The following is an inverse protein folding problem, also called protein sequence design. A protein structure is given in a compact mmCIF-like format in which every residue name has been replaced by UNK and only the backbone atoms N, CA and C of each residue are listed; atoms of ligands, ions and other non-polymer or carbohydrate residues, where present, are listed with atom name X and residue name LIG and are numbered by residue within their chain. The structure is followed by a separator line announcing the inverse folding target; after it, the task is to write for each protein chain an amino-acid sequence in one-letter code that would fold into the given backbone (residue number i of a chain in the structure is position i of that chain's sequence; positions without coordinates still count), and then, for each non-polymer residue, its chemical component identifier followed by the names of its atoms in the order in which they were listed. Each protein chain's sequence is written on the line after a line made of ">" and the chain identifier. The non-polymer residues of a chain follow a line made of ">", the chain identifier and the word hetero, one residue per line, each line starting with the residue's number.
data_IF_698189061890
#
_entry.id   IF_698189061890
#
_cell.length_a   1.000
_cell.length_b   1.000
_cell.length_c   1.000
_cell.angle_alpha   90.00
_cell.angle_beta   90.00
_cell.angle_gamma   90.00
#
_symmetry.space_group_name_H-M   'P 1'
#
loop_
_entity.id
_entity.type
_entity.pdbx_description
1 polymer ?
#
# COMPACT_ATOMS: atom_id res chain seq x y z
N UNK A 1 -23.20 -7.04 -10.60
CA UNK A 1 -23.05 -7.37 -9.06
C UNK A 1 -22.18 -7.04 -8.46
N UNK A 2 -22.59 -6.23 -7.71
CA UNK A 2 -21.49 -5.11 -6.57
C UNK A 2 -20.46 -6.53 -5.60
N UNK A 3 -19.35 -6.27 -5.69
CA UNK A 3 -18.27 -7.21 -4.69
C UNK A 3 -17.89 -6.30 -3.57
N UNK A 4 -17.99 -7.33 -2.45
CA UNK A 4 -17.41 -7.07 -1.40
C UNK A 4 -16.50 -7.25 -1.23
N UNK A 5 -15.47 -6.51 0.03
CA UNK A 5 -14.27 -7.08 0.95
C UNK A 5 -14.67 -6.71 2.26
N UNK A 6 -14.45 -7.65 3.27
CA UNK A 6 -14.50 -7.43 4.21
C UNK A 6 -12.90 -7.49 5.04
N UNK A 7 -12.97 -6.23 6.15
CA UNK A 7 -12.33 -5.94 6.75
C UNK A 7 -12.34 -5.95 8.22
N UNK A 8 -11.04 -6.99 8.55
CA UNK A 8 -11.15 -6.92 10.30
C UNK A 8 -10.61 -5.65 10.63
N UNK A 9 -11.40 -4.58 11.87
CA UNK A 9 -11.47 -3.55 11.74
C UNK A 9 -10.76 -4.08 13.54
N UNK A 10 -10.38 -4.92 13.85
CA UNK A 10 -9.36 -4.88 15.31
C UNK A 10 -7.97 -4.27 15.03
N UNK A 11 -7.20 -4.52 13.70
CA UNK A 11 -6.26 -4.56 13.10
C UNK A 11 -5.82 -3.85 12.43
N UNK A 12 -4.43 -2.80 12.24
CA UNK A 12 -4.42 -2.60 11.12
C UNK A 12 -2.82 -2.16 10.83
N UNK A 13 -2.18 -1.97 9.87
CA UNK A 13 -0.59 -2.14 9.97
C UNK A 13 -0.78 -0.84 9.29
N UNK A 14 0.36 0.23 10.29
CA UNK A 14 0.21 1.60 9.99
C UNK A 14 -1.09 2.16 10.01
N UNK A 15 -1.47 2.63 8.88
CA UNK A 15 -2.96 3.39 9.19
C UNK A 15 -3.64 2.71 7.60
N UNK A 16 -3.14 1.82 7.35
CA UNK A 16 -3.56 0.76 6.61
C UNK A 16 -4.85 -0.39 6.66
N UNK A 17 -5.83 -0.55 6.30
CA UNK A 17 -6.95 -1.51 6.43
C UNK A 17 -6.39 -2.81 6.24
N UNK A 18 -6.61 -3.63 7.36
CA UNK A 18 -6.49 -5.15 7.36
C UNK A 18 -7.67 -6.16 6.46
N UNK A 19 -7.92 -6.43 5.30
CA UNK A 19 -8.57 -7.14 4.75
C UNK A 19 -8.51 -9.01 5.09
N UNK A 20 -9.41 -9.61 5.48
CA UNK A 20 -9.41 -11.16 4.91
C UNK A 20 -9.60 -11.77 3.50
N UNK A 21 -8.22 -12.54 4.03
CA UNK A 21 -7.33 -12.68 2.27
C UNK A 21 -7.94 -13.91 1.77
N UNK A 22 -7.67 -13.97 0.25
CA UNK A 22 -7.81 -14.89 -0.59
C UNK A 22 -7.04 -16.15 0.49
N UNK A 23 -7.30 -17.51 0.59
CA UNK A 23 -7.09 -18.83 0.90
C UNK A 23 -6.84 -18.79 2.72
N UNK A 24 -7.01 -17.49 3.26
CA UNK A 24 -6.76 -17.25 4.63
C UNK A 24 -6.13 -16.30 5.11
N UNK A 25 -6.03 -15.64 6.53
CA UNK A 25 -5.29 -14.61 7.23
C UNK A 25 -5.61 -13.30 5.97
N UNK A 26 -4.67 -12.71 6.76
CA UNK A 26 -4.99 -11.13 6.71
C UNK A 26 -4.36 -10.08 5.39
N UNK A 27 -4.54 -9.13 5.10
CA UNK A 27 -3.95 -8.70 4.41
C UNK A 27 -3.90 -7.27 4.00
N UNK A 28 -3.24 -5.95 3.87
CA UNK A 28 -3.58 -4.79 3.28
C UNK A 28 -3.36 -4.63 2.18
N UNK A 29 -3.17 -5.61 1.08
CA UNK A 29 -3.51 -5.79 -0.38
C UNK A 29 -4.87 -5.51 -0.86
N UNK A 30 -5.02 -4.74 -1.83
CA UNK A 30 -6.54 -4.98 -1.52
C UNK A 30 -6.86 -6.09 -2.55
N UNK A 31 -5.97 -6.04 -3.82
CA UNK A 31 -6.00 -7.19 -4.74
C UNK A 31 -5.84 -8.85 -3.96
N UNK A 32 -5.48 -8.54 -3.31
CA UNK A 32 -4.86 -10.13 -2.33
C UNK A 32 -6.99 -10.50 -1.96
N UNK A 33 -7.54 -9.55 -1.21
CA UNK A 33 -8.86 -9.47 -0.22
C UNK A 33 -9.72 -10.36 -1.27
N UNK A 34 -10.36 -11.45 -0.08
CA UNK A 34 -11.50 -12.17 -0.88
C UNK A 34 -12.23 -11.18 -0.38
N UNK A 35 -13.10 -11.81 -2.41
CA UNK A 35 -14.55 -11.26 -2.89
C UNK A 35 -15.79 -11.67 -2.30
N UNK A 36 -16.32 -11.16 -1.64
CA UNK A 36 -17.76 -11.19 -0.84
C UNK A 36 -18.79 -10.77 -2.07
N UNK A 37 -20.09 -11.74 -1.96
CA UNK A 37 -21.31 -10.82 -2.57
C UNK A 37 -21.58 -9.85 -1.46
N UNK A 38 -22.89 -9.00 -1.45
CA UNK A 38 -23.31 -7.51 -0.37
C UNK A 38 -23.87 -8.78 0.58
N UNK A 39 -24.68 -9.61 0.19
CA UNK A 39 -25.71 -10.77 1.02
C UNK A 39 -24.86 -11.25 2.00
N UNK A 40 -23.28 -12.18 1.39
CA UNK A 40 -22.85 -12.91 2.08
C UNK A 40 -21.84 -11.91 3.33
N UNK A 41 -21.64 -10.67 2.60
CA UNK A 41 -20.06 -9.54 3.38
C UNK A 41 -21.44 -9.10 4.44
N UNK A 42 -22.87 -8.61 4.13
CA UNK A 42 -23.53 -8.43 5.45
C UNK A 42 -23.78 -9.76 6.18
N UNK A 43 -24.37 -10.98 5.86
CA UNK A 43 -24.51 -12.15 6.77
C UNK A 43 -23.33 -12.16 8.10
N UNK A 44 -21.79 -12.40 7.31
CA UNK A 44 -20.49 -12.25 8.00
C UNK A 44 -20.48 -10.93 9.26
N UNK A 45 -20.96 -9.98 8.64
CA UNK A 45 -20.88 -8.67 9.81
C UNK A 45 -22.39 -8.80 11.03
N UNK A 46 -23.12 -9.59 10.88
CA UNK A 46 -24.41 -9.51 11.70
C UNK A 46 -23.96 -11.28 12.28
N UNK A 47 -22.59 -12.54 12.01
CA UNK A 47 -22.26 -12.79 12.52
C UNK A 47 -21.34 -12.37 13.50
N UNK A 48 -20.67 -11.29 13.17
CA UNK A 48 -19.17 -10.82 13.43
C UNK A 48 -18.71 -9.07 13.37
N UNK A 49 -19.46 -8.07 14.74
CA UNK A 49 -19.55 -7.05 14.11
C UNK A 49 -17.84 -6.33 13.71
N UNK A 50 -17.28 -6.78 14.00
CA UNK A 50 -15.48 -6.46 13.95
C UNK A 50 -15.30 -6.96 12.36
N UNK A 51 -15.79 -7.26 11.49
CA UNK A 51 -15.98 -7.71 9.82
C UNK A 51 -16.36 -6.77 9.15
N UNK A 52 -15.88 -5.98 8.91
CA UNK A 52 -16.82 -4.56 8.69
C UNK A 52 -16.75 -4.64 6.68
N UNK A 53 -17.86 -4.96 6.18
CA UNK A 53 -17.91 -5.00 4.61
C UNK A 53 -17.92 -3.61 4.06
N UNK A 54 -17.17 -3.62 2.98
CA UNK A 54 -17.10 -2.74 1.90
C UNK A 54 -16.80 -2.73 0.82
N UNK A 55 -17.73 -2.09 -0.02
CA UNK A 55 -18.17 -2.18 -1.26
C UNK A 55 -16.39 -2.31 -1.94
N UNK A 56 -15.95 -2.97 -2.88
CA UNK A 56 -14.37 -3.06 -3.52
C UNK A 56 -14.23 -1.77 -4.63
N UNK A 57 -15.49 -1.59 -5.31
CA UNK A 57 -15.39 -0.25 -5.84
C UNK A 57 -15.14 1.13 -5.44
N UNK A 58 -15.74 1.45 -4.14
CA UNK A 58 -15.29 2.45 -3.43
C UNK A 58 -14.00 2.72 -3.07
N UNK A 59 -13.58 1.28 -2.16
CA UNK A 59 -12.40 1.02 -2.02
C UNK A 59 -10.82 1.58 -2.88
N UNK A 60 -11.42 0.85 -4.23
CA UNK A 60 -10.15 1.04 -5.27
C UNK A 60 -10.23 2.25 -5.91
N UNK A 61 -11.00 3.02 -5.99
CA UNK A 61 -11.05 4.73 -6.01
C UNK A 61 -10.65 5.40 -5.30
N UNK A 62 -10.21 4.50 -4.22
CA UNK A 62 -9.53 5.65 -2.88
C UNK A 62 -8.41 4.75 -2.35
N UNK A 63 -7.71 4.03 -3.59
CA UNK A 63 -6.59 3.35 -3.07
C UNK A 63 -5.15 3.80 -3.06
N UNK A 64 -4.42 3.70 -2.38
CA UNK A 64 -3.03 4.12 -2.50
C UNK A 64 -2.33 2.85 -3.20
N UNK A 65 -0.78 3.53 -3.56
CA UNK A 65 0.20 2.43 -3.51
C UNK A 65 0.92 2.83 -2.56
N UNK A 66 1.84 1.63 -2.03
CA UNK A 66 2.77 1.16 -1.25
C UNK A 66 3.52 0.08 -1.44
N UNK A 67 5.05 0.21 -1.12
CA UNK A 67 6.07 -0.68 -1.26
C UNK A 67 6.28 -1.59 0.26
N UNK A 68 5.86 -2.66 0.69
CA UNK A 68 6.42 -2.98 1.71
C UNK A 68 8.16 -3.22 1.96
N UNK A 69 8.69 -2.93 3.03
CA UNK A 69 9.68 -2.95 3.30
C UNK A 69 10.74 -4.41 3.64
N UNK A 70 9.11 -5.61 3.76
CA UNK A 70 9.77 -6.94 3.84
C UNK A 70 10.37 -7.50 2.76
N UNK A 71 9.87 -6.75 1.65
CA UNK A 71 10.04 -7.40 0.17
C UNK A 71 10.96 -6.49 -0.89
N UNK A 72 11.32 -5.43 -0.14
CA UNK A 72 12.60 -5.01 -0.47
C UNK A 72 14.11 -5.52 -0.18
N UNK A 73 14.36 -6.79 -0.88
CA UNK A 73 15.56 -6.98 -0.43
C UNK A 73 16.94 -6.75 -0.95
N UNK A 74 17.65 -6.46 -0.04
CA UNK A 74 18.88 -5.92 -0.12
C UNK A 74 19.89 -6.73 -1.48
N UNK A 75 20.21 -7.48 -1.87
CA UNK A 75 20.40 -8.73 -2.84
C UNK A 75 19.60 -8.54 -4.38
N UNK A 76 18.52 -7.77 -4.42
CA UNK A 76 17.22 -7.74 -5.43
C UNK A 76 17.40 -6.52 -5.61
N UNK A 77 17.82 -5.13 -4.84
CA UNK A 77 18.23 -3.71 -4.84
C UNK A 77 19.38 -3.80 -5.58
N UNK A 78 20.89 -4.74 -4.95
CA UNK A 78 21.81 -4.30 -5.51
C UNK A 78 22.12 -4.85 -6.98
N UNK A 79 21.43 -5.87 -7.57
CA UNK A 79 21.53 -6.46 -8.45
C UNK A 79 20.67 -5.56 -9.99
N UNK A 80 19.33 -4.95 -8.65
CA UNK A 80 18.46 -4.17 -10.47
C UNK A 80 19.29 -2.87 -10.42
N UNK A 81 19.94 -2.25 -9.45
CA UNK A 81 20.87 -1.06 -9.84
C UNK A 81 21.75 -1.17 -10.93
N UNK A 82 22.48 -2.65 -10.93
CA UNK A 82 23.26 -2.67 -12.40
C UNK A 82 23.00 -2.04 -13.39
N UNK A 83 21.77 -1.88 -13.92
CA UNK A 83 20.97 -1.83 -15.02
C UNK A 83 19.89 -0.76 -15.41
N UNK A 84 19.67 0.02 -14.15
CA UNK A 84 18.13 0.92 -14.12
C UNK A 84 18.98 1.86 -14.26
N UNK A 85 18.24 2.73 -14.99
CA UNK A 85 18.06 4.36 -15.66
C UNK A 85 17.84 5.08 -14.65
N UNK A 86 16.80 5.14 -13.79
CA UNK A 86 16.70 5.72 -12.52
C UNK A 86 15.76 4.80 -11.49
N UNK A 87 15.80 5.41 -10.38
CA UNK A 87 16.09 4.92 -9.13
C UNK A 87 14.75 5.70 -8.03
N UNK A 88 14.38 4.94 -6.86
CA UNK A 88 13.64 5.91 -6.04
C UNK A 88 14.59 5.87 -4.75
N UNK A 89 14.13 6.88 -4.04
CA UNK A 89 15.12 6.99 -2.86
C UNK A 89 13.67 7.15 -1.51
N UNK A 90 14.30 6.23 -0.93
CA UNK A 90 13.14 6.13 0.48
C UNK A 90 13.84 6.59 2.01
N UNK A 91 13.41 7.26 3.39
CA UNK A 91 13.72 7.81 3.78
C UNK A 91 13.99 6.23 5.15
N UNK A 92 15.09 7.00 5.86
CA UNK A 92 15.95 5.62 6.78
C UNK A 92 15.22 5.98 7.71
N UNK A 93 14.64 4.61 8.94
CA UNK A 93 13.73 4.53 9.65
C UNK A 93 12.86 5.53 9.91
N UNK A 94 11.92 5.62 8.60
CA UNK A 94 10.30 5.95 8.73
C UNK A 94 9.63 4.77 7.90
N UNK A 95 8.41 4.44 8.47
CA UNK A 95 7.69 3.27 8.26
C UNK A 95 6.04 4.03 8.54
N UNK A 96 5.16 3.62 7.48
CA UNK A 96 4.03 3.78 7.68
C UNK A 96 3.47 2.11 7.93
N UNK A 97 3.29 1.70 9.09
CA UNK A 97 3.32 0.03 9.34
C UNK A 97 4.58 -0.33 8.78
N UNK A 98 4.45 -1.43 8.06
CA UNK A 98 5.97 -2.06 7.43
C UNK A 98 6.24 -1.16 5.62
N UNK A 99 5.15 -0.18 4.98
CA UNK A 99 5.39 0.77 3.93
C UNK A 99 6.47 1.43 4.37
N UNK A 100 7.35 1.73 3.07
CA UNK A 100 8.39 2.53 3.17
C UNK A 100 7.94 4.15 2.99
N UNK A 101 8.47 5.38 3.16
CA UNK A 101 8.05 6.47 2.76
C UNK A 101 9.25 7.16 1.93
N UNK A 102 8.52 7.44 0.67
CA UNK A 102 9.42 7.72 -0.66
C UNK A 102 9.61 9.33 -0.66
N UNK A 103 10.65 9.57 -1.16
CA UNK A 103 10.85 10.86 -1.76
C UNK A 103 10.24 11.68 -2.94
N UNK A 104 9.45 12.47 -2.86
CA UNK A 104 8.85 13.35 -3.91
C UNK A 104 9.63 14.21 -4.76
N UNK A 105 9.32 14.89 -5.55
CA UNK A 105 9.63 15.91 -6.76
C UNK A 105 10.18 17.49 -5.61
N UNK A 106 9.28 17.25 -5.16
CA UNK A 106 8.94 18.78 -4.52
C UNK A 106 10.25 18.65 -2.75
N UNK A 107 10.78 17.41 -2.55
CA UNK A 107 11.98 17.08 -1.41
C UNK A 107 11.00 16.80 -0.03
N UNK A 108 9.66 16.27 -0.58
CA UNK A 108 8.93 15.78 0.63
C UNK A 108 9.10 13.98 0.75
N UNK A 109 8.42 13.85 1.60
CA UNK A 109 8.45 11.87 1.53
C UNK A 109 6.90 11.42 1.98
N UNK A 110 6.08 10.26 1.05
CA UNK A 110 5.14 10.20 1.58
C UNK A 110 5.15 8.81 1.29
N UNK A 111 4.12 7.99 2.07
CA UNK A 111 3.80 6.19 1.60
C UNK A 111 3.60 6.02 0.63
N UNK A 112 2.40 6.98 0.17
CA UNK A 112 1.79 6.92 -0.87
C UNK A 112 2.40 6.68 -2.33
N UNK A 113 3.40 5.19 -2.94
CA UNK A 113 4.09 5.72 -3.70
C UNK A 113 3.80 5.98 -5.11
N UNK A 114 2.31 6.32 -5.33
CA UNK A 114 1.96 7.16 -6.82
C UNK A 114 2.73 8.60 -6.90
N UNK A 115 2.78 9.20 -5.58
CA UNK A 115 3.38 10.14 -5.29
C UNK A 115 5.34 9.93 -5.86
N UNK A 116 5.39 9.02 -5.41
CA UNK A 116 7.04 8.93 -5.38
C UNK A 116 7.65 9.32 -6.56
N UNK A 117 9.04 9.95 -6.70
CA UNK A 117 9.56 10.46 -7.54
C UNK A 117 10.68 9.51 -8.41
N UNK A 118 10.51 9.03 -9.58
CA UNK A 118 11.60 7.89 -9.98
C UNK A 118 12.58 9.29 -10.12
N UNK A 119 14.10 9.45 -9.68
CA UNK A 119 15.08 10.09 -9.92
C UNK A 119 15.44 9.59 -11.25
N UNK A 120 16.53 10.35 -12.48
CA UNK A 120 17.45 9.79 -13.19
C UNK A 120 18.97 9.21 -12.27
N UNK A 121 19.33 7.94 -12.83
CA UNK A 121 20.26 7.17 -11.52
C UNK A 121 21.18 8.22 -11.36
N UNK A 122 22.32 8.76 -12.37
CA UNK A 122 23.03 9.49 -11.78
C UNK A 122 22.72 10.36 -10.80
N UNK A 123 21.59 11.35 -10.43
CA UNK A 123 21.05 12.42 -9.54
C UNK A 123 20.51 11.39 -8.41
N UNK A 124 19.93 10.21 -8.64
CA UNK A 124 19.72 9.33 -7.24
C UNK A 124 20.92 8.87 -6.28
N UNK A 125 21.81 8.16 -7.37
CA UNK A 125 23.44 7.87 -6.67
C UNK A 125 23.99 9.00 -5.81
N UNK A 126 23.97 10.35 -6.31
CA UNK A 126 24.38 11.69 -5.67
C UNK A 126 23.18 11.89 -4.09
N UNK A 127 22.32 11.81 -4.17
CA UNK A 127 21.20 11.97 -3.23
C UNK A 127 21.29 11.12 -1.88
N UNK A 128 21.95 9.63 -2.22
CA UNK A 128 21.94 8.60 -1.40
C UNK A 128 23.46 8.30 -0.97
N UNK A 129 24.66 9.13 -1.58
CA UNK A 129 25.44 9.34 -1.07
C UNK A 129 26.01 9.11 0.49
N UNK A 130 27.15 8.59 0.92
CA UNK A 130 27.46 8.44 2.41
C UNK A 130 26.85 9.64 3.66
N UNK A 131 27.27 10.67 3.09
CA UNK A 131 27.47 12.42 3.33
C UNK A 131 25.97 12.64 3.91
N UNK A 132 24.77 11.70 3.08
CA UNK A 132 23.18 12.49 3.10
C UNK A 132 22.41 10.86 3.52
N UNK A 133 23.05 10.66 4.80
CA UNK A 133 22.60 8.85 5.41
C UNK A 133 21.30 8.96 5.46
N UNK A 134 20.14 9.78 5.63
CA UNK A 134 18.73 9.94 5.60
C UNK A 134 18.01 9.09 4.63
N UNK A 135 18.59 8.86 3.21
CA UNK A 135 17.69 8.29 2.30
C UNK A 135 18.56 7.01 1.87
N UNK A 136 18.14 5.80 1.06
CA UNK A 136 18.48 4.71 0.59
C UNK A 136 18.18 4.86 -0.94
N UNK A 137 18.77 4.34 -1.70
CA UNK A 137 18.63 3.85 -3.38
C UNK A 137 17.76 2.62 -3.57
N UNK A 138 16.95 2.47 -4.87
CA UNK A 138 16.41 1.08 -5.04
C UNK A 138 16.13 1.65 -6.40
N UNK A 139 16.32 0.55 -7.04
CA UNK A 139 15.60 0.79 -8.68
C UNK A 139 15.04 0.65 -8.94
N UNK A 140 14.45 1.43 -9.99
CA UNK A 140 13.21 1.98 -10.46
C UNK A 140 11.81 0.29 -10.71
N UNK A 141 12.59 -0.32 -11.26
CA UNK A 141 11.93 -1.04 -11.81
C UNK A 141 11.31 -2.22 -10.75
N UNK A 142 12.57 -2.64 -9.90
CA UNK A 142 11.93 -3.36 -8.85
C UNK A 142 11.07 -2.72 -7.80
N UNK A 143 11.33 -1.50 -7.67
CA UNK A 143 10.37 -1.04 -6.61
C UNK A 143 8.94 -0.97 -7.18
N UNK A 144 8.47 -0.65 -8.70
CA UNK A 144 7.21 -0.78 -9.46
C UNK A 144 7.10 -1.74 -9.90
N UNK A 145 7.85 -3.36 -9.21
CA UNK A 145 7.63 -4.58 -9.17
C UNK A 145 6.48 -4.88 -8.01
N UNK A 146 7.08 -4.04 -7.26
CA UNK A 146 6.65 -4.48 -5.56
C UNK A 146 5.36 -3.64 -5.52
N UNK A 147 5.28 -2.13 -5.92
CA UNK A 147 3.53 -1.83 -5.32
C UNK A 147 2.40 -2.16 -5.24
N UNK A 148 1.97 -1.96 -4.41
CA UNK A 148 0.47 -2.91 -4.05
C UNK A 148 -0.67 -2.03 -3.82
N UNK A 149 -1.88 -1.92 -3.88
CA UNK A 149 -3.10 -1.00 -3.55
C UNK A 149 -3.28 -1.66 -2.02
N UNK A 150 -3.20 -0.49 -0.99
CA UNK A 150 -4.00 -0.29 0.25
C UNK A 150 -4.38 0.52 0.34
N UNK A 151 -5.22 0.84 1.26
CA UNK A 151 -5.95 1.79 1.62
C UNK A 151 -6.08 2.30 3.13
N UNK A 152 -5.98 3.52 3.20
CA UNK A 152 -5.80 4.35 3.87
C UNK A 152 -6.94 4.89 4.92
N UNK A 153 -7.13 4.28 6.63
CA UNK A 153 -7.89 4.66 7.46
C UNK A 153 -8.70 6.05 6.89
N UNK A 154 -7.78 7.10 7.28
CA UNK A 154 -8.35 8.61 6.88
C UNK A 154 -9.05 8.85 5.75
N UNK A 155 -9.24 8.09 4.37
CA UNK A 155 -9.52 8.65 3.17
C UNK A 155 -10.95 8.29 2.89
N UNK A 156 -11.24 6.91 3.70
CA UNK A 156 -12.48 6.50 3.82
C UNK A 156 -13.69 6.07 4.28
N UNK A 157 -14.72 6.69 4.72
CA UNK A 157 -16.11 6.59 4.97
C UNK A 157 -17.22 5.88 5.12
N UNK A 158 -17.08 4.72 6.23
CA UNK A 158 -18.27 3.61 5.98
C UNK A 158 -19.31 3.85 5.51
N UNK A 159 -20.19 4.73 6.46
CA UNK A 159 -21.57 5.79 5.85
C UNK A 159 -21.89 6.18 4.30
N UNK A 160 -20.67 6.89 3.72
CA UNK A 160 -20.44 7.35 2.39
C UNK A 160 -20.44 5.69 1.51
N UNK A 161 -19.30 4.77 1.89
CA UNK A 161 -19.39 4.10 1.39
C UNK A 161 -20.51 2.76 0.96
N UNK A 162 -21.37 3.30 2.00
CA UNK A 162 -22.75 2.02 1.60
C UNK A 162 -24.05 2.70 1.33
N UNK A 163 -24.37 3.55 1.21
CA UNK A 163 -25.14 4.64 0.56
C UNK A 163 -25.47 3.77 -0.64
N UNK A 164 -27.00 3.89 -1.26
CA UNK A 164 -27.77 3.27 -1.42
C UNK A 164 -27.52 1.66 -1.86
N UNK A 165 -26.85 0.83 -1.14
CA UNK A 165 -26.59 -0.98 -0.92
C UNK A 165 -27.75 -1.23 -0.01
N UNK A 166 -27.93 -0.80 0.80
CA UNK A 166 -29.40 -0.99 1.75
C UNK A 166 -29.15 -1.45 3.45
N UNK A 167 -27.69 -1.28 3.11
CA UNK A 167 -27.02 -1.94 4.56
C UNK A 167 -26.51 -0.13 5.53
#
# INVERSE_FOLDING_TARGET
>A
VSEFVLQDNRSYTGDRLMFWAQGGGYTSNLDLAERYTQEKALAQNQCRETDIPWPLAYLTDRAELAVDCQYLKPADVDAGLQGADRGYLYAAGAWNGNDLYWLTNDSDITSDFRRAHAFPMNIAKSMAAPKHHNVHLAPAPLVESLARKVVPKGGVKIGIALRGTGI
#
